data_IF_319871343805
#
_entry.id   IF_319871343805
#
_cell.length_a   1.000
_cell.length_b   1.000
_cell.length_c   1.000
_cell.angle_alpha   90.00
_cell.angle_beta   90.00
_cell.angle_gamma   90.00
#
_symmetry.space_group_name_H-M   'P 1'
#
loop_
_entity.id
_entity.type
_entity.pdbx_description
1 polymer ?
#
# COMPACT_ATOMS: atom_id res chain seq x y z
N UNK A 1 12.15 -1.87 13.36
CA UNK A 1 12.18 -1.39 12.38
C UNK A 1 10.47 -0.73 11.96
N UNK A 2 10.11 0.84 11.74
CA UNK A 2 9.42 1.29 11.69
C UNK A 2 9.37 1.78 10.18
N UNK A 3 8.04 1.78 9.69
CA UNK A 3 7.27 2.27 8.13
C UNK A 3 6.93 3.45 8.48
N UNK A 4 6.81 4.13 7.16
CA UNK A 4 6.76 5.69 7.78
C UNK A 4 5.75 5.30 6.54
N UNK A 5 4.60 6.73 6.16
CA UNK A 5 3.50 6.67 4.70
C UNK A 5 4.51 7.16 3.35
N UNK A 6 5.57 7.96 4.09
CA UNK A 6 6.60 8.55 3.51
C UNK A 6 7.31 7.22 2.21
N UNK A 7 7.67 6.67 3.09
CA UNK A 7 8.54 4.98 2.94
C UNK A 7 7.54 4.13 1.42
N UNK A 8 6.04 3.74 2.40
CA UNK A 8 5.40 3.87 1.25
C UNK A 8 5.00 4.26 0.41
N UNK A 9 5.12 5.37 0.27
CA UNK A 9 4.72 6.39 -0.76
C UNK A 9 5.89 6.11 -1.88
N UNK A 10 7.02 6.32 -1.58
CA UNK A 10 8.33 5.71 -2.02
C UNK A 10 8.46 4.16 -3.00
N UNK A 11 8.27 3.62 -1.87
CA UNK A 11 8.67 1.91 -2.78
C UNK A 11 7.17 2.25 -3.70
N UNK A 12 5.71 2.81 -4.01
CA UNK A 12 4.90 2.75 -4.63
C UNK A 12 5.43 3.33 -6.14
N UNK A 13 5.91 4.38 -5.58
CA UNK A 13 6.64 5.30 -6.65
C UNK A 13 7.26 4.40 -7.28
N UNK A 14 8.36 3.58 -6.86
CA UNK A 14 9.41 3.58 -7.24
C UNK A 14 9.06 2.12 -8.31
N UNK A 15 8.27 1.00 -7.72
CA UNK A 15 7.87 0.33 -8.29
C UNK A 15 7.38 0.66 -9.46
N UNK A 16 6.24 1.64 -9.49
CA UNK A 16 5.74 1.91 -10.82
C UNK A 16 6.44 2.49 -11.85
N UNK A 17 7.92 3.45 -11.50
CA UNK A 17 8.55 3.70 -12.45
C UNK A 17 8.88 2.48 -13.29
N UNK A 18 9.53 1.27 -12.48
CA UNK A 18 10.53 0.31 -12.64
C UNK A 18 9.51 -0.54 -13.47
N UNK A 19 8.61 -0.32 -13.63
CA UNK A 19 6.99 -1.14 -14.20
C UNK A 19 6.91 -0.39 -15.73
N UNK A 20 7.64 0.89 -15.61
CA UNK A 20 7.02 1.95 -16.69
C UNK A 20 5.86 2.32 -16.80
N UNK A 21 5.05 2.37 -15.85
CA UNK A 21 3.59 2.57 -15.85
C UNK A 21 3.35 3.86 -15.26
N UNK A 22 3.07 5.14 -15.84
CA UNK A 22 3.07 6.38 -15.04
C UNK A 22 1.99 6.33 -14.09
N UNK A 23 1.43 7.58 -13.30
CA UNK A 23 1.02 8.45 -12.85
C UNK A 23 -0.59 7.67 -12.75
N UNK A 24 -0.78 8.30 -13.77
CA UNK A 24 -2.82 7.94 -14.27
C UNK A 24 -2.59 6.61 -15.43
N UNK A 25 -1.53 5.86 -15.71
CA UNK A 25 -2.31 4.30 -15.89
C UNK A 25 -2.55 3.64 -14.44
N UNK A 26 -1.51 4.25 -13.53
CA UNK A 26 -1.73 3.43 -12.10
C UNK A 26 -3.41 3.72 -11.76
N UNK A 27 -3.47 5.11 -11.89
CA UNK A 27 -4.92 5.45 -11.12
C UNK A 27 -6.07 5.06 -12.35
N UNK A 28 -5.73 4.81 -13.54
CA UNK A 28 -7.00 4.02 -14.03
C UNK A 28 -7.17 2.25 -13.75
N UNK A 29 -5.79 1.86 -13.66
CA UNK A 29 -5.62 0.20 -13.65
C UNK A 29 -6.16 0.07 -12.26
N UNK A 30 -5.81 0.63 -10.93
CA UNK A 30 -6.07 0.22 -10.04
C UNK A 30 -7.69 1.32 -9.08
N UNK A 31 -8.29 2.30 -10.20
CA UNK A 31 -9.86 2.74 -9.47
C UNK A 31 -9.64 3.87 -8.64
N UNK A 32 -8.31 4.07 -8.69
CA UNK A 32 -8.20 5.31 -7.12
C UNK A 32 -8.24 6.51 -7.62
N UNK A 33 -8.05 6.77 -8.80
CA UNK A 33 -8.07 8.69 -9.27
C UNK A 33 -6.93 9.03 -9.10
N UNK A 34 -6.34 10.05 -10.26
CA UNK A 34 -4.99 10.06 -10.28
C UNK A 34 -4.42 11.17 -8.99
N UNK A 35 -5.62 12.34 -8.43
CA UNK A 35 -5.12 12.90 -6.98
C UNK A 35 -4.77 12.00 -5.97
N UNK A 36 -5.46 10.68 -6.12
CA UNK A 36 -5.16 9.60 -4.66
C UNK A 36 -3.53 9.28 -5.06
N UNK A 37 -3.14 9.14 -6.21
CA UNK A 37 -1.99 8.03 -6.26
C UNK A 37 -1.08 9.25 -6.06
N UNK A 38 -1.00 10.88 -6.34
CA UNK A 38 -0.02 11.48 -6.44
C UNK A 38 0.49 11.90 -5.04
N UNK A 39 -1.22 12.10 -4.31
CA UNK A 39 -0.57 12.11 -3.25
C UNK A 39 -0.19 10.70 -1.80
N UNK A 40 -0.25 10.08 -2.27
CA UNK A 40 -0.04 8.55 -2.06
C UNK A 40 1.25 8.72 -2.13
N UNK A 41 1.92 8.85 -3.58
CA UNK A 41 3.22 8.49 -3.71
C UNK A 41 3.95 9.44 -2.97
N UNK A 42 3.17 11.07 -2.65
CA UNK A 42 4.39 11.96 -1.70
C UNK A 42 4.21 11.64 -0.34
N UNK A 43 3.53 10.42 0.14
CA UNK A 43 3.58 10.01 1.68
C UNK A 43 2.18 10.92 2.58
N UNK A 44 1.03 11.23 1.92
CA UNK A 44 0.30 11.59 2.49
C UNK A 44 0.02 10.83 3.57
N UNK A 45 -0.16 11.41 4.58
CA UNK A 45 -0.48 10.34 6.31
C UNK A 45 -1.94 9.95 6.01
N UNK A 46 -2.61 11.14 5.40
CA UNK A 46 -4.27 10.90 5.54
C UNK A 46 -5.36 9.98 4.59
N UNK A 47 -4.04 9.03 3.72
CA UNK A 47 -4.97 7.97 2.62
C UNK A 47 -5.61 6.90 3.27
N UNK A 48 -6.40 7.24 2.68
CA UNK A 48 -7.55 5.58 2.60
C UNK A 48 -6.64 4.27 2.67
N UNK A 49 -6.84 3.74 3.87
CA UNK A 49 -5.69 2.32 3.69
C UNK A 49 -6.66 1.70 2.68
N UNK A 50 -7.73 1.21 2.34
CA UNK A 50 -8.50 0.55 1.45
C UNK A 50 -8.19 0.51 0.05
N UNK A 51 -7.80 1.63 -0.44
CA UNK A 51 -7.37 2.37 -1.41
C UNK A 51 -5.91 1.70 -1.94
N UNK A 52 -5.25 2.04 -0.46
CA UNK A 52 -3.70 1.95 -0.27
C UNK A 52 -3.22 0.20 -0.77
N UNK A 53 -3.89 -0.77 -0.34
CA UNK A 53 -4.20 -1.83 -0.47
C UNK A 53 -4.35 -2.12 -2.04
N UNK A 54 -5.43 -1.58 -2.57
CA UNK A 54 -5.64 -1.57 -3.81
C UNK A 54 -4.68 -1.20 -4.82
N UNK A 55 -4.05 -0.30 -4.35
CA UNK A 55 -2.73 0.43 -5.17
C UNK A 55 -1.62 -0.91 -5.12
N UNK A 56 -1.54 -1.22 -4.16
CA UNK A 56 0.16 -1.84 -3.95
C UNK A 56 -0.77 -3.71 -4.29
N UNK A 57 -1.45 -3.69 -4.20
CA UNK A 57 -2.10 -4.95 -5.10
C UNK A 57 -1.93 -4.90 -6.68
N UNK A 58 -2.46 -3.81 -7.21
CA UNK A 58 -1.86 -3.64 -8.69
C UNK A 58 -0.85 -3.63 -9.19
N UNK A 59 0.09 -3.07 -8.11
CA UNK A 59 1.58 -3.03 -8.41
C UNK A 59 2.20 -4.81 -8.25
N UNK A 60 1.55 -5.48 -7.29
CA UNK A 60 2.23 -6.95 -7.33
C UNK A 60 2.84 -6.62 -6.27
N UNK A 61 2.56 -5.75 -5.26
CA UNK A 61 3.74 -5.28 -3.69
C UNK A 61 2.91 -6.35 -2.74
N UNK A 62 3.50 -6.71 -2.47
CA UNK A 62 2.86 -7.59 -1.03
C UNK A 62 3.46 -7.38 0.13
N UNK A 63 2.72 -6.95 1.26
CA UNK A 63 2.11 -6.71 2.45
C UNK A 63 2.39 -7.53 3.29
N UNK A 64 3.27 -7.70 4.34
CA UNK A 64 2.99 -8.80 5.36
C UNK A 64 3.04 -7.81 6.77
N UNK A 65 2.37 -8.04 7.27
CA UNK A 65 1.81 -8.21 8.49
C UNK A 65 2.61 -8.93 9.36
N UNK A 66 3.13 -9.26 10.72
CA UNK A 66 3.72 -10.15 11.51
C UNK A 66 3.27 -9.98 13.13
N UNK A 67 2.44 -10.35 13.72
CA UNK A 67 2.33 -10.30 14.82
C UNK A 67 3.54 -10.17 15.93
N UNK A 68 3.73 -9.78 16.84
CA UNK A 68 4.66 -10.07 17.96
C UNK A 68 4.35 -11.39 18.33
N UNK A 69 5.57 -12.06 18.82
CA UNK A 69 5.36 -13.46 19.36
C UNK A 69 4.59 -13.82 20.50
N UNK A 70 4.44 -12.69 21.58
CA UNK A 70 3.17 -12.79 22.68
C UNK A 70 2.02 -13.06 22.37
N UNK A 71 1.21 -12.53 20.92
CA UNK A 71 0.25 -12.14 20.38
C UNK A 71 -0.15 -13.68 19.62
N UNK A 72 0.32 -14.40 19.69
CA UNK A 72 -0.10 -15.50 18.66
C UNK A 72 -1.20 -16.26 19.43
N UNK A 73 -1.30 -16.51 20.44
CA UNK A 73 -2.63 -17.61 21.33
C UNK A 73 -4.06 -16.65 20.78
N UNK A 74 -3.41 -15.19 20.91
CA UNK A 74 -5.06 -14.61 20.53
C UNK A 74 -5.47 -14.78 19.16
N UNK A 75 -3.84 -14.96 17.90
CA UNK A 75 -4.36 -14.86 16.79
C UNK A 75 -5.15 -16.43 16.40
N UNK A 76 -5.46 -17.12 17.00
CA UNK A 76 -5.69 -18.37 16.42
C UNK A 76 -7.80 -17.90 16.05
N UNK A 77 -7.66 -16.84 16.18
CA UNK A 77 -8.78 -17.03 15.86
C UNK A 77 -8.78 -15.81 14.99
N UNK A 78 -8.87 -15.91 14.47
CA UNK A 78 -8.77 -15.08 13.47
C UNK A 78 -9.74 -14.56 12.77
N UNK A 79 -9.43 -14.76 12.26
CA UNK A 79 -9.71 -13.90 11.60
C UNK A 79 -10.99 -14.16 11.35
N UNK A 80 -11.14 -13.35 11.11
CA UNK A 80 -12.38 -13.69 10.81
C UNK A 80 -12.59 -13.12 10.51
N UNK A 81 -12.73 -12.96 10.46
CA UNK A 81 -13.21 -12.66 10.35
C UNK A 81 -13.57 -12.36 9.56
#
# INVERSE_FOLDING_TARGET
>A
MKYSTADIGRLIRNTRKRLGVTQKDLSLTSGTGLRFIIELEKGKETCEIGKVLTVLNTLGIKMMLTPPATAREGSTDAPHA
#
